data_IF_153113557497
#
_entry.id   IF_153113557497
#
_cell.length_a   1.000
_cell.length_b   1.000
_cell.length_c   1.000
_cell.angle_alpha   90.00
_cell.angle_beta   90.00
_cell.angle_gamma   90.00
#
_symmetry.space_group_name_H-M   'P 1'
#
loop_
_entity.id
_entity.type
_entity.pdbx_description
1 polymer ?
#
# COMPACT_ATOMS: atom_id res chain seq x y z
N UNK A 1 7.24 6.20 -2.77
CA UNK A 1 7.17 6.15 -0.68
C UNK A 1 8.57 5.57 -0.45
N UNK A 2 8.63 4.25 -0.71
CA UNK A 2 10.55 4.05 0.07
C UNK A 2 11.67 4.94 -0.21
N UNK A 3 11.42 5.79 -1.35
CA UNK A 3 12.79 6.74 -1.26
C UNK A 3 12.39 8.08 -0.31
N UNK A 4 11.31 8.64 -0.74
CA UNK A 4 10.32 9.67 0.38
C UNK A 4 11.03 9.09 1.61
N UNK A 5 10.61 8.07 2.33
CA UNK A 5 11.40 7.56 3.67
C UNK A 5 12.64 7.46 3.99
N UNK A 6 13.44 6.95 2.81
CA UNK A 6 14.91 6.74 3.37
C UNK A 6 15.23 8.43 2.85
N UNK A 7 15.03 9.39 2.54
CA UNK A 7 15.33 10.85 2.52
C UNK A 7 15.26 11.72 4.12
N UNK A 8 13.46 11.31 4.44
CA UNK A 8 13.60 11.88 5.77
C UNK A 8 14.22 10.96 6.77
N UNK A 9 14.33 9.69 7.09
CA UNK A 9 14.93 8.77 8.06
C UNK A 9 16.37 9.58 7.81
N UNK A 10 16.98 9.79 6.72
CA UNK A 10 18.63 10.46 6.49
C UNK A 10 19.32 10.99 6.99
N UNK A 11 18.23 11.75 7.38
CA UNK A 11 17.74 13.44 8.31
C UNK A 11 17.93 14.64 7.06
N UNK A 12 18.15 14.40 5.54
CA UNK A 12 18.16 14.86 4.56
C UNK A 12 16.78 16.18 4.51
N UNK A 13 15.66 15.50 5.00
CA UNK A 13 14.88 16.71 4.76
C UNK A 13 13.80 16.16 5.59
N UNK A 14 12.79 17.08 6.39
CA UNK A 14 12.08 16.87 7.65
C UNK A 14 10.77 16.23 7.41
N UNK A 15 10.23 16.75 6.11
CA UNK A 15 8.77 16.17 5.20
C UNK A 15 9.67 16.24 3.25
N UNK A 16 8.97 15.15 3.27
CA UNK A 16 8.82 14.58 1.67
C UNK A 16 7.47 14.82 0.94
N UNK A 17 7.11 15.21 -0.04
CA UNK A 17 5.49 15.80 -0.50
C UNK A 17 5.44 14.41 -1.94
N UNK A 18 5.67 13.07 -1.88
CA UNK A 18 5.30 12.68 -3.03
C UNK A 18 4.25 12.57 -3.57
N UNK A 19 4.50 12.96 -5.01
CA UNK A 19 2.86 13.03 -5.64
C UNK A 19 3.16 11.93 -7.18
N UNK A 20 2.04 11.01 -7.36
CA UNK A 20 2.71 10.02 -8.85
C UNK A 20 1.22 10.27 -9.48
N UNK A 21 1.02 10.21 -10.73
CA UNK A 21 -0.21 9.98 -11.22
C UNK A 21 0.12 9.48 -13.10
N UNK A 22 -0.58 9.23 -13.33
CA UNK A 22 -1.19 9.15 -15.11
C UNK A 22 -2.15 8.38 -15.60
N UNK A 23 -2.06 8.23 -17.24
CA UNK A 23 -3.18 7.71 -17.90
C UNK A 23 -3.18 6.01 -17.70
N UNK A 24 -3.13 5.69 -16.57
CA UNK A 24 -3.19 4.43 -16.37
C UNK A 24 -3.58 3.17 -17.74
N UNK A 25 -4.76 3.28 -18.07
CA UNK A 25 -5.98 2.18 -18.76
C UNK A 25 -5.04 2.24 -20.33
N UNK A 26 -3.56 2.72 -20.75
CA UNK A 26 -3.49 2.45 -21.97
C UNK A 26 -1.86 1.84 -22.09
N UNK A 27 -1.25 1.41 -20.95
CA UNK A 27 -0.49 0.99 -20.80
C UNK A 27 -0.88 -0.74 -20.62
N UNK A 28 -0.61 -1.70 -21.95
CA UNK A 28 -0.41 -2.95 -21.73
C UNK A 28 -1.78 -3.44 -22.09
N UNK A 29 -2.89 -2.79 -22.42
CA UNK A 29 -4.04 -3.43 -22.85
C UNK A 29 -4.01 -3.17 -24.06
N UNK A 30 -4.97 -3.99 -24.88
CA UNK A 30 -5.00 -3.88 -26.31
C UNK A 30 -6.74 -4.03 -25.86
N UNK A 31 -7.49 -2.61 -26.22
CA UNK A 31 -8.42 -1.72 -26.19
C UNK A 31 -9.42 -2.80 -26.93
N UNK A 32 -8.83 -2.79 -28.18
CA UNK A 32 -9.79 -3.01 -29.50
C UNK A 32 -10.02 -4.96 -29.15
N UNK A 33 -9.37 -5.78 -28.54
CA UNK A 33 -9.56 -7.24 -28.04
C UNK A 33 -10.69 -7.25 -26.97
N UNK A 34 -10.83 -6.15 -26.18
CA UNK A 34 -11.86 -6.10 -25.24
C UNK A 34 -13.52 -5.87 -25.91
N UNK A 35 -13.14 -4.19 -26.32
CA UNK A 35 -14.29 -4.10 -27.67
C UNK A 35 -15.04 -5.15 -28.20
N UNK A 36 -13.94 -5.70 -29.43
CA UNK A 36 -14.41 -7.12 -29.80
C UNK A 36 -15.15 -8.32 -28.96
N UNK A 37 -14.95 -8.47 -27.42
CA UNK A 37 -15.39 -9.60 -26.63
C UNK A 37 -16.64 -8.46 -25.94
N UNK A 38 -17.20 -7.29 -25.94
CA UNK A 38 -18.10 -7.03 -25.76
C UNK A 38 -17.82 -6.13 -24.20
N UNK A 39 -16.54 -6.39 -23.56
CA UNK A 39 -16.15 -6.59 -22.20
C UNK A 39 -15.86 -4.63 -21.94
N UNK A 40 -16.83 -4.18 -21.12
CA UNK A 40 -16.45 -2.50 -20.83
C UNK A 40 -14.74 -2.50 -20.79
N UNK A 41 -14.52 -1.49 -21.33
CA UNK A 41 -13.19 -0.80 -20.85
C UNK A 41 -13.15 0.24 -20.50
N UNK A 42 -12.51 0.71 -19.61
CA UNK A 42 -12.03 1.93 -18.92
C UNK A 42 -10.78 2.41 -19.52
N UNK A 43 -10.86 3.07 -20.68
CA UNK A 43 -9.94 3.76 -21.08
C UNK A 43 -9.84 5.10 -20.44
N UNK A 44 -8.40 5.79 -20.72
CA UNK A 44 -8.37 7.02 -20.06
C UNK A 44 -8.88 7.58 -18.51
N UNK A 45 -8.97 6.38 -17.86
CA UNK A 45 -8.42 6.55 -16.22
C UNK A 45 -7.52 7.15 -15.96
N UNK A 46 -7.47 8.81 -15.40
CA UNK A 46 -6.32 9.53 -14.77
C UNK A 46 -6.45 8.68 -13.32
N UNK A 47 -5.55 8.63 -12.55
CA UNK A 47 -5.09 8.33 -11.36
C UNK A 47 -3.83 8.94 -11.01
N UNK A 48 -4.19 9.00 -9.37
CA UNK A 48 -2.89 9.62 -9.14
C UNK A 48 -3.21 9.55 -7.23
N UNK A 49 -1.95 10.02 -6.84
CA UNK A 49 -1.72 10.00 -5.37
C UNK A 49 -1.21 10.99 -4.77
N UNK A 50 -1.21 11.71 -3.74
CA UNK A 50 0.07 12.39 -2.80
C UNK A 50 0.17 11.75 -1.79
N UNK A 51 1.46 11.30 -0.88
CA UNK A 51 1.65 11.21 0.20
C UNK A 51 2.67 12.04 0.99
N UNK A 52 2.39 12.96 1.75
CA UNK A 52 3.26 13.15 2.87
C UNK A 52 3.69 12.59 3.45
N UNK A 53 5.53 12.11 3.44
CA UNK A 53 6.40 11.32 4.79
C UNK A 53 7.01 12.45 5.23
N UNK A 54 6.99 12.53 6.77
CA UNK A 54 7.32 13.43 7.54
C UNK A 54 8.13 12.18 8.78
N UNK A 55 9.24 12.96 9.53
CA UNK A 55 9.04 12.71 10.75
C UNK A 55 8.26 12.15 11.57
N UNK A 56 8.74 11.25 12.43
CA UNK A 56 7.84 10.56 13.30
C UNK A 56 7.45 11.35 14.55
N UNK A 57 5.98 11.66 14.44
CA UNK A 57 5.39 13.17 15.27
C UNK A 57 4.18 12.48 16.45
N UNK A 58 5.01 10.92 16.44
CA UNK A 58 4.08 10.06 17.12
C UNK A 58 2.12 9.71 17.33
N UNK A 59 1.51 9.95 15.71
CA UNK A 59 0.18 9.87 15.69
C UNK A 59 0.04 9.58 14.49
N UNK A 60 0.55 9.85 13.19
CA UNK A 60 0.60 8.93 11.72
C UNK A 60 1.19 7.90 11.83
N UNK A 61 1.16 6.82 10.78
CA UNK A 61 1.42 6.16 10.68
C UNK A 61 3.00 5.57 10.15
N UNK A 62 3.74 4.43 11.10
CA UNK A 62 4.92 4.40 10.60
C UNK A 62 5.58 3.78 9.37
N UNK A 63 5.64 4.18 8.73
CA UNK A 63 6.16 3.71 6.81
C UNK A 63 7.25 2.84 7.42
N UNK A 64 7.86 1.22 7.54
CA UNK A 64 9.25 1.11 7.80
C UNK A 64 9.90 0.70 6.38
N UNK A 65 10.69 1.82 6.16
CA UNK A 65 11.27 2.02 5.34
C UNK A 65 12.79 0.71 5.25
N UNK A 66 13.06 0.14 6.34
CA UNK A 66 13.86 -0.64 7.21
C UNK A 66 13.25 -2.00 6.68
N UNK A 67 12.40 -2.44 6.22
CA UNK A 67 11.56 -3.88 6.22
C UNK A 67 10.59 -3.70 4.45
N UNK A 68 11.48 -3.43 4.07
CA UNK A 68 10.75 -3.77 2.15
C UNK A 68 11.30 -5.10 1.62
N UNK A 69 10.30 -5.57 0.91
CA UNK A 69 10.22 -6.76 0.51
C UNK A 69 10.49 -6.26 -1.07
N UNK A 70 11.39 -7.28 -1.85
CA UNK A 70 11.63 -6.52 -3.34
C UNK A 70 12.20 -7.74 -3.95
N UNK A 71 11.08 -7.86 -5.15
CA UNK A 71 11.61 -9.09 -6.16
C UNK A 71 12.20 -8.69 -7.54
N UNK A 72 13.48 -8.92 -7.69
CA UNK A 72 14.24 -8.37 -8.60
C UNK A 72 13.63 -8.84 -10.23
N UNK A 73 14.38 -8.05 -11.38
CA UNK A 73 14.39 -8.44 -12.51
C UNK A 73 15.23 -9.90 -12.81
N UNK A 74 14.61 -10.82 -13.66
CA UNK A 74 15.46 -11.87 -13.85
C UNK A 74 15.62 -13.04 -12.88
N UNK A 75 14.49 -12.49 -11.54
CA UNK A 75 14.57 -13.73 -10.38
C UNK A 75 13.11 -14.63 -10.75
N UNK A 76 12.86 -14.75 -11.53
CA UNK A 76 11.60 -15.60 -11.98
C UNK A 76 10.61 -14.87 -11.83
N UNK A 77 9.50 -15.36 -13.23
CA UNK A 77 8.35 -14.26 -13.21
C UNK A 77 6.93 -15.03 -12.76
N UNK A 78 7.06 -16.39 -11.71
CA UNK A 78 5.45 -16.87 -11.20
C UNK A 78 5.27 -16.07 -10.38
N UNK A 79 4.30 -15.96 -10.16
CA UNK A 79 3.17 -15.40 -9.66
C UNK A 79 3.46 -15.83 -7.78
N UNK A 80 3.67 -16.90 -7.79
CA UNK A 80 4.29 -17.77 -6.30
C UNK A 80 5.43 -16.74 -5.83
N UNK A 81 6.78 -17.29 -6.69
CA UNK A 81 7.96 -16.82 -6.69
C UNK A 81 8.04 -15.18 -6.29
N UNK A 82 7.27 -14.25 -7.01
CA UNK A 82 7.00 -13.01 -6.60
C UNK A 82 6.40 -12.48 -5.47
N UNK A 83 5.18 -12.96 -5.34
CA UNK A 83 4.59 -13.10 -3.75
C UNK A 83 5.40 -13.69 -2.77
N UNK A 84 5.94 -14.60 -2.92
CA UNK A 84 7.31 -15.13 -1.61
C UNK A 84 8.50 -14.31 -1.27
N UNK A 85 9.01 -13.52 -3.14
CA UNK A 85 9.79 -12.61 -2.44
C UNK A 85 9.38 -11.31 -1.97
N UNK A 86 8.23 -10.88 -2.07
CA UNK A 86 7.43 -9.63 -1.75
C UNK A 86 6.88 -9.70 -0.58
N UNK A 87 6.41 -10.85 -0.03
CA UNK A 87 5.60 -11.08 1.44
C UNK A 87 6.28 -11.52 2.17
N UNK A 88 6.93 -12.90 2.11
CA UNK A 88 7.76 -13.63 3.25
C UNK A 88 9.56 -13.01 4.02
N UNK A 89 9.59 -12.03 2.70
CA UNK A 89 11.29 -11.39 2.95
C UNK A 89 10.81 -10.53 3.84
N UNK A 90 9.77 -9.54 4.22
CA UNK A 90 9.28 -8.72 5.26
C UNK A 90 8.66 -9.33 6.35
N UNK A 91 7.79 -10.61 6.24
CA UNK A 91 7.77 -11.13 7.45
C UNK A 91 8.94 -11.82 8.44
N UNK A 92 10.06 -12.22 7.65
CA UNK A 92 11.20 -13.01 8.16
C UNK A 92 11.90 -11.68 8.91
N UNK A 93 12.06 -10.78 8.01
CA UNK A 93 12.91 -9.95 8.58
C UNK A 93 12.15 -9.06 10.12
N UNK A 94 10.92 -9.24 10.04
CA UNK A 94 10.39 -8.26 11.13
C UNK A 94 9.90 -9.45 12.22
N UNK A 95 10.01 -10.31 12.09
CA UNK A 95 10.01 -12.23 12.88
C UNK A 95 8.46 -11.70 12.78
N UNK A 96 7.66 -11.68 12.22
CA UNK A 96 6.17 -11.52 11.89
C UNK A 96 5.47 -13.21 11.38
N UNK A 97 4.27 -13.29 11.93
CA UNK A 97 3.70 -14.62 10.96
C UNK A 97 2.74 -13.71 10.05
N UNK A 98 1.66 -14.59 8.98
CA UNK A 98 1.25 -13.91 8.27
C UNK A 98 -0.47 -13.19 8.85
N UNK A 99 -0.25 -13.86 10.24
CA UNK A 99 -1.76 -13.40 11.07
C UNK A 99 -1.56 -11.77 11.40
N UNK A 100 0.33 -11.93 11.96
CA UNK A 100 0.39 -10.45 12.93
C UNK A 100 -0.12 -8.87 11.62
N UNK A 101 -0.40 -9.50 10.29
CA UNK A 101 -0.28 -8.10 9.29
C UNK A 101 -2.33 -8.21 9.34
N UNK A 102 -2.75 -7.29 9.78
CA UNK A 102 -4.16 -6.63 9.61
C UNK A 102 -4.62 -7.14 8.07
N UNK A 103 -4.38 -6.27 6.68
CA UNK A 103 -4.65 -6.40 5.67
C UNK A 103 -2.96 -6.42 4.40
N UNK A 104 -3.43 -6.84 3.90
CA UNK A 104 -2.94 -7.35 2.34
C UNK A 104 -3.15 -6.54 1.41
N UNK A 105 -2.63 -5.51 1.10
CA UNK A 105 -3.04 -4.68 -0.14
C UNK A 105 -2.42 -5.15 -1.49
N UNK A 106 -2.82 -5.80 -2.23
CA UNK A 106 -2.17 -6.54 -3.73
C UNK A 106 -3.00 -5.80 -4.66
N UNK A 107 -2.45 -5.60 -6.01
CA UNK A 107 -3.68 -5.89 -6.80
C UNK A 107 -5.10 -5.53 -6.84
N UNK A 108 -5.20 -4.36 -6.46
CA UNK A 108 -6.95 -4.04 -6.02
C UNK A 108 -7.48 -3.75 -6.92
N UNK A 109 -7.68 -4.78 -8.26
CA UNK A 109 -8.75 -4.94 -9.33
C UNK A 109 -9.68 -5.31 -9.30
N UNK A 110 -10.82 -4.47 -9.50
CA UNK A 110 -12.25 -4.54 -9.95
C UNK A 110 -12.67 -5.85 -10.88
N UNK A 111 -12.76 -7.09 -9.72
CA UNK A 111 -13.36 -8.96 -10.41
C UNK A 111 -14.52 -8.62 -11.47
N UNK A 112 -15.61 -7.56 -11.03
CA UNK A 112 -16.40 -7.44 -12.26
C UNK A 112 -16.12 -6.99 -13.64
N UNK A 113 -14.77 -6.26 -13.95
CA UNK A 113 -14.16 -6.37 -15.07
C UNK A 113 -13.21 -7.30 -14.87
N UNK A 114 -12.44 -8.12 -14.19
CA UNK A 114 -11.85 -8.27 -14.41
C UNK A 114 -11.87 -10.26 -14.98
N UNK A 115 -13.11 -10.63 -14.56
CA UNK A 115 -13.61 -11.94 -14.78
C UNK A 115 -13.94 -11.97 -15.59
N UNK A 116 -14.75 -10.99 -16.58
CA UNK A 116 -14.81 -10.92 -17.85
C UNK A 116 -14.08 -11.12 -18.95
N UNK A 117 -13.03 -10.23 -18.61
CA UNK A 117 -11.77 -10.03 -19.32
C UNK A 117 -11.01 -11.27 -19.27
N UNK A 118 -11.34 -12.55 -18.32
CA UNK A 118 -10.45 -13.60 -18.61
C UNK A 118 -9.28 -13.88 -17.59
N UNK A 119 -9.44 -12.45 -16.44
CA UNK A 119 -8.14 -12.52 -15.53
C UNK A 119 -8.42 -13.20 -14.27
N UNK A 120 -9.92 -13.59 -14.14
CA UNK A 120 -10.58 -14.06 -12.49
C UNK A 120 -10.36 -12.92 -11.58
N UNK A 121 -10.71 -13.33 -10.80
CA UNK A 121 -10.66 -12.58 -9.68
C UNK A 121 -8.91 -12.54 -8.95
N UNK A 122 -8.89 -11.70 -9.13
CA UNK A 122 -7.47 -11.31 -8.87
C UNK A 122 -7.12 -10.82 -7.29
N UNK A 123 -7.68 -9.74 -6.71
CA UNK A 123 -7.81 -9.85 -5.42
C UNK A 123 -8.08 -10.96 -4.35
N UNK A 124 -8.75 -11.99 -4.46
CA UNK A 124 -8.88 -13.54 -4.10
C UNK A 124 -7.83 -13.93 -4.74
N UNK A 125 -7.30 -14.52 -5.35
CA UNK A 125 -5.90 -14.92 -6.16
C UNK A 125 -4.92 -14.48 -5.52
N UNK A 126 -4.56 -13.42 -5.19
CA UNK A 126 -3.51 -13.02 -4.49
C UNK A 126 -3.64 -13.45 -3.14
N UNK A 127 -4.50 -13.27 -2.43
CA UNK A 127 -4.82 -13.56 -0.87
C UNK A 127 -4.92 -14.89 -0.79
N UNK A 128 -5.01 -16.43 -1.65
CA UNK A 128 -5.17 -17.25 -1.77
C UNK A 128 -3.48 -17.56 -1.54
N UNK A 129 -2.62 -16.97 -2.80
CA UNK A 129 -1.26 -17.28 -2.77
C UNK A 129 -0.54 -16.65 -1.22
N UNK A 130 -0.87 -15.76 -0.67
CA UNK A 130 -0.71 -15.41 0.62
C UNK A 130 -0.69 -16.34 1.77
N UNK A 131 -1.92 -16.91 1.03
CA UNK A 131 -2.33 -18.03 2.62
C UNK A 131 -1.67 -18.94 2.32
N UNK A 132 -1.18 -19.40 1.06
CA UNK A 132 -0.40 -20.36 0.47
C UNK A 132 1.18 -20.34 1.37
N UNK A 133 1.61 -19.12 1.17
CA UNK A 133 2.89 -18.74 1.78
C UNK A 133 2.72 -18.96 3.39
N UNK A 134 1.27 -18.85 3.96
CA UNK A 134 1.49 -18.94 5.24
C UNK A 134 1.38 -20.39 5.66
N UNK A 135 0.90 -21.79 5.22
CA UNK A 135 0.67 -22.62 5.22
C UNK A 135 2.11 -22.94 5.34
N UNK A 136 3.22 -22.90 3.74
CA UNK A 136 4.47 -23.40 3.93
C UNK A 136 5.19 -22.92 4.93
N UNK A 137 4.98 -21.81 5.20
CA UNK A 137 5.67 -20.70 6.54
C UNK A 137 5.53 -22.00 7.89
N UNK A 138 4.28 -22.40 8.19
CA UNK A 138 3.27 -23.00 9.03
C UNK A 138 3.19 -21.90 10.08
N UNK A 139 2.36 -20.67 9.56
CA UNK A 139 2.04 -19.71 10.38
C UNK A 139 0.16 -19.89 10.78
N UNK A 140 -0.26 -20.84 9.48
CA UNK A 140 -1.48 -21.21 9.81
C UNK A 140 -1.63 -22.75 9.02
N UNK A 141 -2.52 -23.27 9.59
CA UNK A 141 -2.72 -24.90 9.24
C UNK A 141 -3.31 -24.62 7.66
N UNK A 142 -3.08 -25.35 6.42
CA UNK A 142 -4.06 -25.90 5.57
C UNK A 142 -5.57 -25.71 5.54
N UNK A 143 -6.19 -26.55 6.62
CA UNK A 143 -7.65 -25.96 6.76
C UNK A 143 -8.37 -24.79 7.22
N UNK A 144 -6.85 -23.56 7.43
CA UNK A 144 -7.55 -22.40 7.88
C UNK A 144 -7.33 -21.05 6.95
N UNK A 145 -6.68 -21.90 5.60
CA UNK A 145 -6.44 -20.80 4.30
C UNK A 145 -7.58 -19.95 4.21
N UNK A 146 -8.77 -20.59 3.86
CA UNK A 146 -10.08 -19.75 3.77
C UNK A 146 -10.29 -18.99 4.69
N UNK A 147 -10.38 -19.22 5.69
CA UNK A 147 -10.60 -18.04 7.03
C UNK A 147 -9.64 -17.09 7.36
N UNK A 148 -8.47 -17.30 6.42
CA UNK A 148 -7.55 -16.30 7.01
C UNK A 148 -7.74 -15.11 5.58
N UNK A 149 -8.17 -16.37 4.36
CA UNK A 149 -8.17 -15.18 2.93
C UNK A 149 -9.47 -14.29 3.12
N UNK A 150 -10.74 -14.46 3.97
CA UNK A 150 -11.95 -13.90 4.16
C UNK A 150 -12.08 -12.67 5.25
N UNK A 151 -10.65 -13.33 6.32
CA UNK A 151 -10.72 -12.45 7.57
C UNK A 151 -9.74 -11.24 6.63
N UNK A 152 -9.09 -11.43 5.73
CA UNK A 152 -8.08 -10.49 5.19
C UNK A 152 -8.55 -9.75 3.68
N UNK A 153 -9.72 -9.63 3.77
CA UNK A 153 -9.67 -9.47 2.32
C UNK A 153 -10.46 -8.16 2.62
N UNK A 154 -10.53 -7.37 1.53
CA UNK A 154 -10.72 -5.92 1.82
C UNK A 154 -12.11 -5.65 0.89
N UNK A 155 -12.44 -4.60 1.67
CA UNK A 155 -14.36 -4.53 1.27
C UNK A 155 -14.59 -3.67 -0.55
N UNK A 156 -13.37 -3.32 -0.99
CA UNK A 156 -13.26 -2.20 -2.04
C UNK A 156 -12.04 -2.94 -3.02
N UNK A 157 -12.08 -1.60 -4.07
CA UNK A 157 -11.41 -2.10 -5.37
C UNK A 157 -11.30 -0.85 -5.97
N UNK A 158 -10.21 -0.52 -6.61
CA UNK A 158 -9.34 0.47 -7.41
C UNK A 158 -10.63 0.45 -8.63
N UNK A 159 -11.18 1.63 -8.50
CA UNK A 159 -11.93 1.68 -9.95
C UNK A 159 -12.03 1.54 -11.18
N UNK A 160 -10.46 1.27 -11.59
CA UNK A 160 -9.53 0.78 -12.69
C UNK A 160 -8.87 -0.69 -13.00
N UNK A 161 -8.97 -1.24 -14.01
CA UNK A 161 -8.26 -2.29 -14.42
C UNK A 161 -6.80 -2.16 -14.65
N UNK A 162 -6.60 -1.20 -15.03
CA UNK A 162 -5.23 -0.45 -15.26
C UNK A 162 -3.73 -1.20 -14.75
N UNK A 163 -2.67 -1.47 -14.95
CA UNK A 163 -1.90 -1.78 -14.18
C UNK A 163 -1.05 -0.94 -13.22
N UNK A 164 -2.02 -0.13 -12.78
CA UNK A 164 -1.56 0.94 -11.34
C UNK A 164 -0.92 -0.13 -10.30
N UNK A 165 -0.23 0.48 -9.72
CA UNK A 165 0.41 -0.07 -8.44
C UNK A 165 -0.55 -0.45 -7.64
N UNK A 166 -0.56 -1.58 -7.49
CA UNK A 166 -2.20 -2.47 -7.20
C UNK A 166 -2.55 -2.32 -5.84
N UNK A 167 -1.43 -2.24 -4.68
CA UNK A 167 -1.63 -1.85 -3.42
C UNK A 167 -2.04 -0.13 -3.22
N UNK A 168 -2.02 0.58 -3.81
CA UNK A 168 -1.76 2.03 -3.53
C UNK A 168 -3.11 2.64 -3.24
N UNK A 169 -4.01 2.03 -3.80
CA UNK A 169 -5.65 2.51 -3.38
C UNK A 169 -6.24 2.39 -2.11
N UNK A 170 -5.57 1.87 -1.59
CA UNK A 170 -6.04 1.50 -0.12
C UNK A 170 -4.96 2.11 0.86
N UNK A 171 -3.92 2.94 -0.04
CA UNK A 171 -2.88 3.78 1.21
C UNK A 171 -3.94 4.56 2.53
N UNK A 172 -4.34 5.36 1.88
CA UNK A 172 -5.35 6.81 2.21
C UNK A 172 -5.97 5.66 3.77
N UNK A 173 -6.61 4.46 3.26
CA UNK A 173 -7.94 4.24 4.18
C UNK A 173 -6.73 3.24 5.26
N UNK A 174 -5.69 3.01 4.70
CA UNK A 174 -4.87 2.50 6.42
C UNK A 174 -4.21 3.17 6.73
N UNK A 175 -4.28 4.15 6.15
CA UNK A 175 -3.44 5.51 7.31
C UNK A 175 -4.40 5.32 8.13
N UNK A 176 -5.60 5.62 7.94
CA UNK A 176 -7.22 6.28 8.70
C UNK A 176 -7.34 5.11 9.86
N UNK A 177 -7.63 3.83 9.14
CA UNK A 177 -7.50 2.50 9.80
C UNK A 177 -6.74 2.33 11.20
N UNK A 178 -5.30 2.33 10.68
CA UNK A 178 -4.33 2.90 11.72
C UNK A 178 -4.44 3.82 12.18
N UNK A 179 -4.36 4.77 12.67
CA UNK A 179 -4.79 6.37 13.00
C UNK A 179 -5.45 6.07 13.77
N UNK A 180 -6.81 5.54 13.59
CA UNK A 180 -8.29 4.84 14.55
C UNK A 180 -7.90 3.93 15.19
N UNK A 181 -7.02 2.91 14.82
CA UNK A 181 -6.26 1.83 15.72
C UNK A 181 -7.20 0.63 15.55
N UNK A 182 -8.01 1.14 14.31
CA UNK A 182 -8.94 -0.60 13.87
C UNK A 182 -8.23 -1.41 13.30
N UNK A 183 -6.90 -1.35 13.22
CA UNK A 183 -5.73 -1.76 12.53
C UNK A 183 -4.44 -1.54 12.95
N UNK A 184 -3.13 -2.77 12.93
CA UNK A 184 -1.77 -2.69 13.73
C UNK A 184 -1.19 -2.30 12.62
N UNK A 185 -1.39 -2.99 11.53
CA UNK A 185 -0.23 -3.80 10.71
C UNK A 185 -0.96 -3.39 8.86
N UNK A 186 -0.53 -2.66 7.98
CA UNK A 186 -1.18 -3.39 6.92
C UNK A 186 0.46 -3.84 5.95
N UNK A 187 0.44 -4.01 4.62
CA UNK A 187 1.00 -4.67 3.59
C UNK A 187 1.08 -3.94 2.70
N UNK A 188 1.41 -2.78 2.21
CA UNK A 188 1.04 -2.63 0.92
C UNK A 188 2.32 -3.17 -0.23
N UNK A 189 1.51 -3.51 -1.30
CA UNK A 189 2.37 -4.59 -2.09
C UNK A 189 2.00 -4.11 -3.69
N UNK A 190 3.44 -3.65 -4.10
CA UNK A 190 3.59 -3.09 -5.89
C UNK A 190 4.32 -4.18 -6.45
N UNK A 191 3.35 -4.95 -7.12
CA UNK A 191 4.18 -5.76 -7.78
C UNK A 191 3.66 -5.51 -9.94
N UNK A 192 4.82 -5.61 -10.50
CA UNK A 192 4.63 -5.08 -11.88
C UNK A 192 3.54 -6.41 -12.52
N UNK A 193 3.34 -6.17 -13.74
CA UNK A 193 2.57 -7.13 -14.95
C UNK A 193 2.53 -8.04 -14.79
N UNK A 194 2.23 -9.29 -14.63
CA UNK A 194 2.88 -10.89 -15.15
C UNK A 194 3.04 -10.89 -16.64
N UNK A 195 1.80 -10.12 -17.56
CA UNK A 195 1.81 -9.88 -18.88
C UNK A 195 3.11 -8.98 -19.21
N UNK A 196 3.22 -7.71 -19.04
CA UNK A 196 4.21 -7.26 -19.10
C UNK A 196 5.94 -8.29 -18.76
N UNK A 197 5.95 -8.63 -18.25
CA UNK A 197 6.97 -9.78 -17.43
C UNK A 197 7.08 -10.68 -18.46
N UNK A 198 5.76 -11.46 -18.73
CA UNK A 198 6.12 -12.60 -20.27
C UNK A 198 6.76 -12.19 -21.42
N UNK A 199 6.09 -10.98 -21.52
CA UNK A 199 6.66 -10.38 -22.91
C UNK A 199 7.98 -9.38 -23.08
N UNK A 200 8.66 -8.90 -22.19
CA UNK A 200 9.68 -8.42 -21.59
C UNK A 200 10.92 -8.91 -20.74
N UNK A 201 10.48 -9.96 -20.21
CA UNK A 201 10.75 -10.74 -18.70
C UNK A 201 11.37 -9.15 -17.81
N UNK A 202 10.83 -8.31 -17.62
CA UNK A 202 11.61 -7.45 -17.26
C UNK A 202 10.36 -6.94 -16.11
N UNK A 203 10.13 -8.20 -15.04
CA UNK A 203 9.02 -7.97 -13.89
C UNK A 203 9.49 -7.51 -12.84
N UNK A 204 9.34 -6.78 -11.86
CA UNK A 204 9.76 -6.98 -10.77
C UNK A 204 8.54 -5.98 -9.70
N UNK A 205 8.80 -6.22 -8.55
CA UNK A 205 8.14 -5.53 -7.56
C UNK A 205 8.69 -4.80 -6.27
N UNK A 206 7.72 -4.74 -5.57
CA UNK A 206 8.12 -4.14 -4.28
C UNK A 206 6.78 -4.33 -3.25
N UNK A 207 7.33 -4.33 -1.63
CA UNK A 207 6.34 -3.81 -0.80
C UNK A 207 6.57 -3.45 0.32
N UNK A 208 5.80 -2.40 0.72
CA UNK A 208 6.37 -2.01 2.09
C UNK A 208 5.55 -2.11 3.33
N UNK A 209 5.65 -2.76 4.46
CA UNK A 209 5.09 -2.17 5.95
C UNK A 209 4.81 -1.53 6.49
N UNK A 210 3.46 -0.98 6.59
CA UNK A 210 3.18 0.26 7.44
C UNK A 210 2.82 -0.19 9.10
N UNK A 211 2.98 0.75 10.13
CA UNK A 211 2.61 0.06 11.48
C UNK A 211 1.55 1.26 11.82
N UNK A 212 0.88 0.87 12.79
CA UNK A 212 0.06 1.59 13.80
C UNK A 212 1.60 2.16 14.60
N UNK A 213 1.47 3.41 14.89
CA UNK A 213 2.37 4.69 15.55
C UNK A 213 1.71 4.04 17.22
N UNK A 214 2.85 3.71 18.14
CA UNK A 214 2.83 3.63 19.43
C UNK A 214 3.11 5.10 20.22
N UNK A 215 2.96 6.07 19.76
CA UNK A 215 3.48 7.75 20.54
C UNK A 215 4.48 7.50 20.67
N UNK A 216 5.79 6.35 20.50
CA UNK A 216 6.83 7.16 20.66
C UNK A 216 7.56 7.70 19.51
N UNK A 217 8.28 9.14 19.71
CA UNK A 217 8.84 10.08 18.83
C UNK A 217 10.16 10.68 20.11
N UNK A 218 11.30 10.47 19.23
CA UNK A 218 12.58 11.06 19.80
C UNK A 218 12.07 11.92 20.77
N UNK A 219 13.67 12.36 21.80
CA UNK A 219 13.37 13.43 22.50
C UNK A 219 13.26 14.85 21.97
N UNK A 220 14.30 14.74 20.96
CA UNK A 220 14.11 16.19 20.06
C UNK A 220 13.15 16.69 19.29
N UNK A 221 11.98 15.57 18.63
CA UNK A 221 11.35 15.67 17.53
C UNK A 221 9.87 16.14 19.33
N UNK A 222 10.04 15.71 19.93
CA UNK A 222 9.06 15.61 21.44
C UNK A 222 9.22 17.09 21.37
N UNK A 223 10.27 17.63 21.54
CA UNK A 223 10.57 19.38 21.89
C UNK A 223 10.02 20.36 20.42
N UNK A 224 10.19 19.79 19.59
CA UNK A 224 10.03 20.76 18.18
C UNK A 224 8.06 20.37 18.24
N UNK A 225 7.45 19.40 18.47
CA UNK A 225 5.97 19.07 18.15
C UNK A 225 5.69 19.60 19.65
N UNK A 226 5.97 20.38 20.72
CA UNK A 226 5.43 20.86 21.72
C UNK A 226 5.70 22.70 21.26
N UNK A 227 6.69 23.10 20.86
CA UNK A 227 6.66 24.14 20.30
C UNK A 227 6.10 24.32 19.07
N UNK A 228 5.43 23.82 17.77
CA UNK A 228 4.63 23.66 16.71
C UNK A 228 3.64 23.83 17.59
N UNK A 229 2.96 22.70 18.81
CA UNK A 229 1.70 23.07 19.20
C UNK A 229 1.26 24.52 20.22
N UNK A 230 2.56 24.66 20.85
CA UNK A 230 2.03 25.85 21.29
C UNK A 230 2.16 27.07 20.02
N UNK A 231 2.79 27.31 19.13
CA UNK A 231 2.53 28.35 17.78
C UNK A 231 1.17 28.30 17.73
N UNK A 232 0.51 27.17 17.48
CA UNK A 232 -0.66 26.70 16.33
C UNK A 232 -2.01 27.30 17.13
N UNK A 233 -1.58 27.04 18.83
CA UNK A 233 -2.70 26.87 19.96
C UNK A 233 -2.90 28.74 20.11
N UNK A 234 -1.60 29.40 20.30
CA UNK A 234 -1.16 31.04 20.11
C UNK A 234 -1.91 31.33 18.79
N UNK A 235 -2.21 31.03 17.81
CA UNK A 235 -2.29 31.73 16.48
C UNK A 235 -3.47 31.06 16.38
N UNK A 236 -3.85 30.19 17.24
CA UNK A 236 -5.82 30.03 17.04
C UNK A 236 -6.37 30.59 17.91
N UNK A 237 -6.17 31.11 19.47
CA UNK A 237 -6.21 32.13 20.33
C UNK A 237 -6.60 33.88 19.67
N UNK A 238 -5.49 33.57 19.09
CA UNK A 238 -5.08 34.99 18.51
C UNK A 238 -6.10 35.33 17.12
N UNK A 239 -6.70 34.33 16.44
CA UNK A 239 -7.61 34.59 15.54
C UNK A 239 -8.82 34.60 16.55
N UNK A 240 -9.06 33.87 17.19
CA UNK A 240 -10.50 33.77 18.20
C UNK A 240 -10.97 35.31 18.98
N UNK A 241 -9.92 35.98 19.22
CA UNK A 241 -9.86 37.10 20.30
C UNK A 241 -9.95 38.44 18.82
N UNK A 242 -9.30 38.06 17.60
CA UNK A 242 -9.73 39.12 16.72
C UNK A 242 -11.08 38.86 16.28
N UNK A 243 -11.65 37.36 16.09
CA UNK A 243 -13.15 37.83 15.79
C UNK A 243 -13.96 38.81 16.49
N UNK A 244 -13.56 38.38 18.04
CA UNK A 244 -14.26 39.06 19.12
C UNK A 244 -14.13 40.26 18.67
N UNK A 245 -13.51 40.66 18.57
CA UNK A 245 -13.38 42.26 18.80
C UNK A 245 -14.12 42.62 17.42
N UNK A 246 -14.95 42.25 16.77
CA UNK A 246 -15.43 43.46 15.56
C UNK A 246 -17.05 42.87 16.10
N UNK A 247 -17.43 43.12 17.03
CA UNK A 247 -18.61 43.43 17.25
C UNK A 247 -18.75 44.63 18.37
#
# INVERSE_FOLDING_TARGET
>A
LITAASLVAAGTHKNVVLVAGGATAKLGMNGKSHVGKGFTILEDVLGGFAALISENDGVHPILRHDLTGKHEVGSGSSPQAVTTALIASILEKAQLTIKDVDVYSVEMQNPDITKPAGAGDVPLANLKMIGAIGVLRKDIEKKDLMTFVNEKSLVGWAPTQGHIPSGIPYLGFAAEDLVAGDKNRAMIVGKGSLFLGRMTNLFDGVSILIERNNGKVSEENQQDLEEIVKREVAQALRSFAANLSVE
#
